data_IF_503305274253
#
_entry.id   IF_503305274253
#
_cell.length_a   1.000
_cell.length_b   1.000
_cell.length_c   1.000
_cell.angle_alpha   90.00
_cell.angle_beta   90.00
_cell.angle_gamma   90.00
#
_symmetry.space_group_name_H-M   'P 1'
#
loop_
_entity.id
_entity.type
_entity.pdbx_description
1 polymer ?
#
# COMPACT_ATOMS: atom_id res chain seq x y z
N UNK A 1 -6.81 -26.67 -23.04
CA UNK A 1 -7.21 -26.70 -22.67
C UNK A 1 -7.27 -27.07 -22.20
N UNK A 2 -6.85 -26.72 -22.42
CA UNK A 2 -7.33 -26.63 -22.34
C UNK A 2 -7.26 -26.70 -21.46
N UNK A 3 -7.54 -26.11 -21.73
CA UNK A 3 -7.44 -25.52 -21.30
C UNK A 3 -7.55 -25.79 -21.10
N UNK A 4 -7.44 -25.21 -20.80
CA UNK A 4 -7.21 -24.66 -20.72
C UNK A 4 -7.11 -24.32 -20.15
N UNK A 5 -6.97 -24.49 -20.55
CA UNK A 5 -7.26 -24.24 -20.05
C UNK A 5 -6.81 -23.83 -19.94
N UNK A 6 -6.31 -23.19 -19.79
CA UNK A 6 -6.73 -22.60 -19.56
C UNK A 6 -6.31 -22.34 -19.02
N UNK A 7 -6.34 -22.49 -19.22
CA UNK A 7 -6.62 -22.12 -18.85
C UNK A 7 -5.76 -22.19 -18.83
N UNK A 8 -5.45 -21.09 -18.55
CA UNK A 8 -5.51 -21.19 -18.44
C UNK A 8 -4.75 -20.98 -18.53
N UNK A 9 -4.93 -20.43 -18.65
CA UNK A 9 -4.61 -20.68 -18.29
C UNK A 9 -4.80 -20.17 -18.67
N UNK A 10 -4.55 -19.54 -18.23
CA UNK A 10 -4.96 -19.45 -18.24
C UNK A 10 -4.56 -18.93 -18.11
N UNK A 11 -4.68 -18.98 -17.80
CA UNK A 11 -4.82 -18.83 -17.61
C UNK A 11 -4.23 -18.83 -17.67
N UNK A 12 -3.77 -17.93 -17.37
CA UNK A 12 -3.32 -18.23 -17.46
C UNK A 12 -2.69 -17.57 -17.42
N UNK A 13 -3.24 -17.19 -17.61
CA UNK A 13 -2.80 -17.71 -17.68
C UNK A 13 -2.43 -16.98 -17.24
N UNK A 14 -1.86 -16.85 -16.90
CA UNK A 14 -2.03 -16.89 -16.89
C UNK A 14 -1.35 -17.13 -16.61
N UNK A 15 -1.06 -16.71 -17.05
CA UNK A 15 -0.80 -16.47 -16.32
C UNK A 15 -0.56 -16.55 -16.65
N UNK A 16 -0.01 -16.17 -16.22
CA UNK A 16 0.28 -16.51 -16.40
C UNK A 16 0.86 -16.39 -16.30
N UNK A 17 1.41 -15.94 -16.30
CA UNK A 17 1.84 -15.53 -15.90
C UNK A 17 2.32 -15.32 -15.25
N UNK A 18 2.63 -14.61 -15.34
CA UNK A 18 2.52 -14.02 -14.89
C UNK A 18 3.33 -14.10 -14.30
N UNK A 19 4.35 -13.98 -14.09
CA UNK A 19 4.65 -13.04 -13.57
C UNK A 19 5.03 -12.50 -13.09
N UNK A 20 5.83 -12.76 -13.09
CA UNK A 20 6.52 -12.05 -12.44
C UNK A 20 6.39 -11.57 -11.44
N UNK A 21 7.20 -11.20 -11.35
CA UNK A 21 6.70 -9.94 -10.43
C UNK A 21 7.11 -9.79 -9.36
N UNK A 22 7.86 -8.84 -8.96
CA UNK A 22 7.73 -7.58 -8.16
C UNK A 22 5.79 -8.20 -8.44
N UNK A 23 5.49 -9.03 -7.18
CA UNK A 23 4.27 -9.05 -7.76
C UNK A 23 3.38 -7.63 -7.07
N UNK A 24 2.40 -6.81 -7.99
CA UNK A 24 1.25 -5.80 -7.70
C UNK A 24 0.75 -6.74 -6.55
N UNK A 25 0.13 -6.77 -5.35
CA UNK A 25 -0.81 -7.05 -4.23
C UNK A 25 -1.56 -6.32 -4.13
N UNK A 26 -2.77 -6.38 -4.95
CA UNK A 26 -3.75 -5.82 -4.99
C UNK A 26 -4.97 -6.49 -4.02
N UNK A 27 -4.72 -5.66 -2.43
CA UNK A 27 -5.87 -5.79 -1.61
C UNK A 27 -7.62 -5.17 -2.07
N UNK A 28 -8.40 -5.30 -1.82
CA UNK A 28 -9.66 -4.89 -1.68
C UNK A 28 -9.41 -3.35 -1.64
N UNK A 29 -8.54 -2.81 -1.22
CA UNK A 29 -8.40 -1.56 -0.77
C UNK A 29 -7.40 -0.70 -1.89
N UNK A 30 -7.86 -1.60 -3.04
CA UNK A 30 -6.79 -1.35 -4.22
C UNK A 30 -5.91 -0.70 -4.18
N UNK A 31 -5.07 -1.19 -3.37
CA UNK A 31 -3.42 -0.01 -2.81
C UNK A 31 -2.09 -1.57 -3.37
N UNK A 32 -1.38 -0.87 -3.64
CA UNK A 32 -0.18 -1.41 -4.87
C UNK A 32 1.43 -1.38 -3.47
N UNK A 33 1.71 -1.89 -3.54
CA UNK A 33 2.76 -1.11 -2.50
C UNK A 33 4.11 -2.29 -3.03
N UNK A 34 5.38 -1.90 -2.17
CA UNK A 34 6.64 -2.26 -2.35
C UNK A 34 7.33 -2.17 -1.69
N UNK A 35 8.27 -2.84 -1.11
CA UNK A 35 9.48 -2.43 -0.73
C UNK A 35 10.34 -4.00 0.22
N UNK A 36 11.86 -3.34 0.81
CA UNK A 36 12.94 -4.12 0.35
C UNK A 36 12.52 -5.25 1.44
N UNK A 37 11.66 -4.92 2.40
CA UNK A 37 10.96 -5.88 3.36
C UNK A 37 9.36 -5.97 3.59
N UNK A 38 9.48 -6.97 3.55
CA UNK A 38 7.64 -6.95 3.75
C UNK A 38 7.68 -8.05 5.16
N UNK A 39 7.28 -7.60 5.90
CA UNK A 39 6.51 -8.15 7.37
C UNK A 39 4.61 -8.38 7.33
N UNK A 40 4.08 -9.67 7.40
CA UNK A 40 2.83 -9.44 7.70
C UNK A 40 2.68 -10.25 9.04
N UNK A 41 1.61 -9.73 9.50
CA UNK A 41 0.88 -10.26 10.84
C UNK A 41 -0.67 -11.13 10.28
N UNK A 42 -0.92 -12.10 10.30
CA UNK A 42 -1.64 -12.15 9.29
C UNK A 42 -2.95 -12.26 11.05
N UNK A 43 -2.51 -12.20 12.42
CA UNK A 43 -3.29 -12.00 13.35
C UNK A 43 -4.41 -10.75 13.66
N UNK A 44 -3.32 -10.06 13.45
CA UNK A 44 -3.53 -9.02 13.78
C UNK A 44 -3.96 -7.71 12.51
N UNK A 45 -3.59 -8.45 11.65
CA UNK A 45 -4.03 -7.56 10.25
C UNK A 45 -3.35 -6.63 9.95
N UNK A 46 -1.35 -6.86 9.64
CA UNK A 46 -0.82 -5.76 9.57
C UNK A 46 -0.02 -5.75 8.67
N UNK A 47 0.64 -5.05 8.07
CA UNK A 47 1.60 -5.39 7.16
C UNK A 47 2.53 -4.17 7.21
N UNK A 48 3.91 -4.79 8.07
CA UNK A 48 4.68 -3.67 7.71
C UNK A 48 6.38 -3.49 6.31
N UNK A 49 6.09 -2.29 5.91
CA UNK A 49 6.84 -2.49 5.07
C UNK A 49 8.37 -1.78 5.20
N UNK A 50 9.29 -2.11 5.13
CA UNK A 50 10.44 -0.92 5.51
C UNK A 50 11.89 -1.42 3.56
N UNK A 51 12.11 -0.32 3.94
CA UNK A 51 13.61 0.10 2.76
C UNK A 51 13.02 0.10 1.62
N UNK A 52 12.99 1.68 1.11
CA UNK A 52 12.41 2.34 -0.21
C UNK A 52 11.13 1.58 -0.27
N UNK A 53 10.39 2.17 0.52
CA UNK A 53 9.00 1.88 0.32
C UNK A 53 8.09 2.55 -0.83
N UNK A 54 7.46 1.69 -1.70
CA UNK A 54 6.33 2.96 -2.71
C UNK A 54 5.04 2.44 -2.41
N UNK A 55 4.01 2.83 -2.25
CA UNK A 55 2.33 3.07 -2.09
C UNK A 55 1.92 3.67 -2.88
N UNK A 56 0.65 2.95 -3.40
CA UNK A 56 -0.22 4.08 -4.51
C UNK A 56 -1.48 3.27 -3.89
N UNK A 57 -2.35 4.28 -3.63
CA UNK A 57 -3.73 4.47 -3.58
C UNK A 57 -4.58 5.20 -4.45
N UNK A 58 -5.71 4.90 -4.86
CA UNK A 58 -6.41 5.94 -5.22
C UNK A 58 -6.48 7.62 -4.78
N UNK A 59 -5.89 7.49 -3.59
CA UNK A 59 -6.51 8.49 -2.83
C UNK A 59 -4.70 9.31 -2.69
N UNK A 60 -3.61 8.23 -2.75
CA UNK A 60 -1.86 8.83 -2.42
C UNK A 60 -0.89 8.11 -3.56
N UNK A 61 -0.18 8.80 -3.49
CA UNK A 61 1.15 8.24 -4.29
C UNK A 61 2.32 8.78 -3.51
N UNK A 62 2.83 7.93 -2.84
CA UNK A 62 4.19 7.19 -2.35
C UNK A 62 5.10 6.67 -2.96
N UNK A 63 6.22 7.61 -3.66
CA UNK A 63 7.83 7.08 -4.26
C UNK A 63 8.66 6.61 -3.43
N UNK A 64 8.79 7.08 -2.36
CA UNK A 64 9.71 6.59 -1.93
C UNK A 64 9.43 6.80 0.26
N UNK A 65 9.73 5.76 0.88
CA UNK A 65 9.42 5.84 2.61
C UNK A 65 10.43 4.74 3.88
N UNK A 66 10.63 5.50 3.95
CA UNK A 66 11.47 4.72 5.40
C UNK A 66 10.68 3.46 5.36
N UNK A 67 9.70 3.43 5.86
CA UNK A 67 8.88 2.60 6.54
C UNK A 67 7.22 2.84 6.32
N UNK A 68 6.46 1.63 6.35
CA UNK A 68 5.00 1.84 6.13
C UNK A 68 4.18 1.12 6.96
N UNK A 69 3.47 1.26 7.68
CA UNK A 69 2.92 0.28 8.39
C UNK A 69 1.42 0.32 7.76
N UNK A 70 1.00 -0.62 7.20
CA UNK A 70 -0.28 -0.67 7.05
C UNK A 70 -1.51 -2.08 7.86
N UNK A 71 -2.35 -1.10 8.75
CA UNK A 71 -3.16 -1.66 9.35
C UNK A 71 -4.39 -2.02 8.88
N UNK A 72 -4.85 -3.00 8.38
CA UNK A 72 -6.17 -2.96 7.77
C UNK A 72 -7.10 -3.38 9.05
N UNK A 73 -7.34 -3.63 9.78
CA UNK A 73 -8.17 -3.53 11.33
C UNK A 73 -8.93 -2.61 11.71
N UNK A 74 -7.49 -1.42 11.33
CA UNK A 74 -8.06 -0.03 11.59
C UNK A 74 -8.16 0.90 10.31
N UNK A 75 -8.03 0.29 9.30
CA UNK A 75 -8.03 1.11 7.98
C UNK A 75 -6.81 2.33 8.21
N UNK A 76 -6.04 1.94 8.69
CA UNK A 76 -4.44 3.15 8.53
C UNK A 76 -3.65 2.76 8.06
N UNK A 77 -3.21 3.58 7.41
CA UNK A 77 -1.60 3.19 7.16
C UNK A 77 -0.73 4.49 7.49
N UNK A 78 -0.27 4.50 8.07
CA UNK A 78 1.36 5.04 8.93
C UNK A 78 2.55 5.27 7.82
N UNK A 79 2.64 6.14 7.41
CA UNK A 79 4.21 6.57 6.47
C UNK A 79 5.15 7.43 7.46
N UNK A 80 6.39 6.38 7.28
CA UNK A 80 7.55 7.59 8.34
C UNK A 80 8.51 7.94 7.48
N UNK A 81 8.75 8.95 7.30
CA UNK A 81 9.58 9.79 6.52
C UNK A 81 9.84 9.42 5.02
N UNK A 82 8.62 10.03 4.41
CA UNK A 82 7.77 9.45 3.20
C UNK A 82 9.12 10.53 1.81
N UNK A 83 9.40 10.54 1.25
CA UNK A 83 9.78 10.89 0.12
C UNK A 83 8.85 11.16 -1.26
N UNK A 84 8.84 12.34 -2.07
CA UNK A 84 8.13 12.42 -3.38
C UNK A 84 6.55 11.81 -2.98
N UNK A 85 6.17 12.31 -1.57
CA UNK A 85 4.34 12.01 -1.16
C UNK A 85 3.56 12.59 -1.99
N UNK A 86 2.36 12.36 -2.53
CA UNK A 86 1.37 13.18 -3.00
C UNK A 86 0.08 12.78 -3.07
N UNK A 87 -0.69 13.96 -2.86
CA UNK A 87 -1.91 13.37 -2.63
C UNK A 87 -2.81 13.90 -3.41
N UNK A 88 -3.47 12.37 -4.48
CA UNK A 88 -4.43 12.61 -5.66
C UNK A 88 -6.07 12.94 -5.32
N UNK A 89 -6.47 12.53 -3.82
CA UNK A 89 -7.54 13.01 -3.25
C UNK A 89 -7.74 12.61 -2.05
N UNK A 90 -8.66 13.55 -1.11
CA UNK A 90 -8.71 13.25 0.16
C UNK A 90 -10.01 14.39 0.37
N UNK A 91 -10.74 13.77 1.34
CA UNK A 91 -11.79 14.21 2.07
C UNK A 91 -11.21 15.37 2.93
N UNK A 92 -10.21 14.74 3.98
CA UNK A 92 -9.87 15.83 5.02
C UNK A 92 -8.33 15.57 4.97
N UNK A 93 -7.68 17.22 5.01
CA UNK A 93 -6.34 17.28 5.38
C UNK A 93 -6.06 18.17 6.22
N UNK A 94 -5.50 17.24 7.30
CA UNK A 94 -5.18 17.98 8.83
C UNK A 94 -3.84 18.06 9.21
N UNK A 95 -3.47 18.70 10.10
CA UNK A 95 -1.89 18.53 10.62
C UNK A 95 -2.28 18.68 12.08
N UNK A 96 -1.51 18.10 12.77
CA UNK A 96 -1.48 18.17 14.09
C UNK A 96 -0.25 18.51 14.71
N UNK A 97 -0.45 19.42 15.48
CA UNK A 97 0.18 20.63 16.64
C UNK A 97 1.62 20.78 15.92
N UNK A 98 2.83 20.97 16.63
CA UNK A 98 4.09 21.42 16.17
C UNK A 98 5.21 20.71 16.35
N UNK A 99 4.68 19.42 16.32
CA UNK A 99 5.92 18.24 16.17
C UNK A 99 6.41 17.92 15.05
N UNK A 100 7.64 18.47 14.65
CA UNK A 100 8.20 18.08 13.12
C UNK A 100 8.45 16.82 13.03
N UNK A 101 7.85 15.99 13.21
CA UNK A 101 7.29 14.38 12.84
C UNK A 101 7.39 14.13 11.41
N UNK A 102 8.25 13.66 10.85
CA UNK A 102 8.36 13.45 9.57
C UNK A 102 6.97 11.99 8.86
N UNK A 103 5.75 12.19 9.95
CA UNK A 103 4.99 11.14 9.69
C UNK A 103 3.29 11.28 9.15
N UNK A 104 3.05 10.41 8.06
CA UNK A 104 1.45 10.79 7.12
C UNK A 104 0.73 9.48 8.06
N UNK A 105 -0.31 9.77 8.27
CA UNK A 105 -1.61 8.89 8.84
C UNK A 105 -2.38 8.88 7.90
N UNK A 106 -2.81 7.87 6.90
CA UNK A 106 -3.93 7.81 6.03
C UNK A 106 -5.21 7.05 6.41
N UNK A 107 -6.08 7.00 6.37
CA UNK A 107 -7.23 6.44 6.49
C UNK A 107 -8.39 6.08 5.94
N UNK A 108 -7.65 4.87 5.38
CA UNK A 108 -8.50 4.37 3.91
C UNK A 108 -9.92 4.42 3.90
N UNK A 109 -10.85 4.31 4.95
CA UNK A 109 -12.02 4.60 4.86
C UNK A 109 -12.69 5.86 4.98
N UNK A 110 -11.45 6.37 5.73
CA UNK A 110 -12.02 7.92 5.51
C UNK A 110 -11.78 8.82 4.83
N UNK A 111 -10.83 8.41 3.63
CA UNK A 111 -10.12 9.12 2.93
C UNK A 111 -9.90 10.39 3.49
N UNK A 112 -9.30 10.35 5.06
CA UNK A 112 -8.35 11.46 5.75
C UNK A 112 -6.84 11.75 5.38
N UNK A 113 -6.57 12.56 5.75
CA UNK A 113 -4.63 12.16 5.96
C UNK A 113 -4.07 13.39 6.67
N UNK A 114 -3.21 12.75 7.61
CA UNK A 114 -3.21 13.77 8.74
C UNK A 114 -1.37 13.71 8.60
N UNK A 115 -1.03 15.06 8.85
CA UNK A 115 0.11 15.38 9.25
C UNK A 115 0.45 15.10 10.03
N UNK A 116 2.20 14.92 10.66
CA UNK A 116 2.54 14.88 11.87
C UNK A 116 3.24 15.29 12.47
#
# INVERSE_FOLDING_TARGET
MKRLFTIAGIFTLLLFSKNTFAQEIQSELTMVYKGDNIKKNTQERTIILTGNVMLKTKNISLVNAEKVMIDEKNNTVTIYNPKDFKILYAKTVSKTGGNNKNIIVYNTKEESITFQ
#
